data_IF_102637717383
#
_entry.id   IF_102637717383
#
_cell.length_a   1.000
_cell.length_b   1.000
_cell.length_c   1.000
_cell.angle_alpha   90.00
_cell.angle_beta   90.00
_cell.angle_gamma   90.00
#
_symmetry.space_group_name_H-M   'P 1'
#
loop_
_entity.id
_entity.type
_entity.pdbx_description
1 polymer ?
#
# COMPACT_ATOMS: atom_id res chain seq x y z
N UNK A 1 -6.73 -50.47 -24.10
CA UNK A 1 -5.52 -49.88 -23.13
C UNK A 1 -6.10 -49.38 -22.73
N UNK A 2 -7.08 -49.25 -21.36
CA UNK A 2 -7.47 -48.79 -20.46
C UNK A 2 -6.36 -48.31 -19.60
N UNK A 3 -5.77 -47.05 -19.30
CA UNK A 3 -5.10 -46.77 -18.51
C UNK A 3 -5.26 -46.51 -16.95
N UNK A 4 -5.18 -47.09 -16.26
CA UNK A 4 -5.51 -47.57 -14.88
C UNK A 4 -4.53 -46.14 -14.31
N UNK A 5 -5.70 -44.90 -14.11
CA UNK A 5 -5.20 -43.81 -13.39
C UNK A 5 -4.43 -44.13 -11.76
N UNK A 6 -3.26 -43.92 -11.25
CA UNK A 6 -2.78 -44.15 -9.81
C UNK A 6 -3.86 -43.16 -9.33
N UNK A 7 -3.91 -43.87 -7.69
CA UNK A 7 -5.32 -42.56 -6.93
C UNK A 7 -4.40 -41.45 -6.73
N UNK A 8 -3.05 -41.35 -6.66
CA UNK A 8 -2.29 -40.04 -6.22
C UNK A 8 -2.58 -39.33 -7.61
N UNK A 9 -2.90 -39.86 -9.00
CA UNK A 9 -2.74 -38.63 -10.35
C UNK A 9 -4.48 -37.90 -10.50
N UNK A 10 -4.97 -38.93 -9.63
CA UNK A 10 -6.81 -38.68 -9.80
C UNK A 10 -7.00 -37.72 -8.33
N UNK A 11 -5.86 -37.72 -7.42
CA UNK A 11 -6.13 -36.61 -6.01
C UNK A 11 -5.22 -35.31 -6.86
N UNK A 12 -4.67 -35.24 -7.42
CA UNK A 12 -4.10 -33.95 -7.84
C UNK A 12 -5.02 -33.46 -9.17
N UNK A 13 -5.35 -34.04 -9.84
CA UNK A 13 -6.34 -33.40 -10.91
C UNK A 13 -7.83 -33.07 -10.54
N UNK A 14 -8.24 -33.76 -8.85
CA UNK A 14 -8.92 -32.86 -8.07
C UNK A 14 -8.87 -31.68 -7.89
N UNK A 15 -7.67 -31.35 -7.25
CA UNK A 15 -7.14 -30.52 -6.21
C UNK A 15 -6.80 -29.30 -7.59
N UNK A 16 -6.31 -29.67 -9.32
CA UNK A 16 -5.94 -28.89 -9.85
C UNK A 16 -7.19 -27.99 -10.50
N UNK A 17 -8.68 -29.06 -10.19
CA UNK A 17 -9.92 -28.45 -10.90
C UNK A 17 -10.25 -27.35 -10.15
N UNK A 18 -9.97 -27.95 -8.60
CA UNK A 18 -10.73 -27.15 -7.56
C UNK A 18 -10.09 -25.53 -7.67
N UNK A 19 -9.17 -25.73 -8.03
CA UNK A 19 -7.70 -24.37 -7.06
C UNK A 19 -8.53 -23.68 -9.18
N UNK A 20 -8.63 -23.94 -10.27
CA UNK A 20 -9.15 -23.50 -11.61
C UNK A 20 -10.53 -23.00 -11.05
N UNK A 21 -11.59 -23.89 -10.42
CA UNK A 21 -12.57 -23.16 -10.48
C UNK A 21 -12.81 -22.56 -9.25
N UNK A 22 -11.96 -21.99 -8.19
CA UNK A 22 -12.34 -20.83 -7.28
C UNK A 22 -11.10 -19.71 -7.97
N UNK A 23 -10.18 -19.90 -9.26
CA UNK A 23 -9.62 -18.79 -9.48
C UNK A 23 -10.46 -18.20 -10.72
N UNK A 24 -11.52 -18.98 -11.27
CA UNK A 24 -12.40 -18.64 -12.39
C UNK A 24 -13.68 -17.45 -11.86
N UNK A 25 -13.93 -17.92 -10.23
CA UNK A 25 -14.85 -17.23 -9.48
C UNK A 25 -14.13 -16.15 -8.97
N UNK A 26 -13.03 -16.27 -8.40
CA UNK A 26 -12.11 -14.60 -8.02
C UNK A 26 -12.30 -13.75 -9.28
N UNK A 27 -11.87 -14.32 -10.61
CA UNK A 27 -12.28 -13.61 -11.72
C UNK A 27 -13.53 -12.70 -12.11
N UNK A 28 -14.50 -13.54 -11.79
CA UNK A 28 -15.75 -13.41 -12.16
C UNK A 28 -16.11 -12.06 -11.38
N UNK A 29 -15.85 -12.44 -9.84
CA UNK A 29 -16.77 -11.88 -9.20
C UNK A 29 -15.81 -10.18 -9.17
N UNK A 30 -14.54 -10.18 -9.35
CA UNK A 30 -13.80 -8.84 -9.38
C UNK A 30 -14.22 -8.25 -10.72
N UNK A 31 -14.83 -9.15 -11.79
CA UNK A 31 -15.42 -8.16 -12.98
C UNK A 31 -17.26 -7.81 -12.81
N UNK A 32 -17.82 -8.44 -11.95
CA UNK A 32 -18.58 -8.13 -11.41
C UNK A 32 -18.88 -6.88 -10.94
N UNK A 33 -17.96 -6.49 -9.89
CA UNK A 33 -17.64 -5.44 -9.04
C UNK A 33 -17.11 -4.35 -9.55
N UNK A 34 -16.67 -4.79 -10.63
CA UNK A 34 -15.85 -3.82 -11.66
C UNK A 34 -16.91 -3.09 -12.65
N UNK A 35 -17.98 -3.68 -12.67
CA UNK A 35 -19.09 -3.45 -13.82
C UNK A 35 -20.25 -2.96 -12.89
N UNK A 36 -20.49 -2.62 -11.78
CA UNK A 36 -21.59 -2.28 -10.92
C UNK A 36 -20.51 -1.04 -10.25
N UNK A 37 -19.16 -0.71 -10.76
CA UNK A 37 -18.65 0.50 -10.02
C UNK A 37 -19.04 1.46 -11.40
N UNK A 38 -18.78 0.70 -12.28
CA UNK A 38 -18.14 1.19 -13.84
C UNK A 38 -19.85 2.01 -13.76
N UNK A 39 -21.08 1.43 -14.19
CA UNK A 39 -22.69 1.80 -13.94
C UNK A 39 -22.68 2.82 -12.67
N UNK A 40 -22.30 2.44 -11.51
CA UNK A 40 -22.05 3.79 -10.49
C UNK A 40 -21.81 4.86 -11.20
N UNK A 41 -20.51 5.25 -11.62
CA UNK A 41 -19.67 5.99 -12.12
C UNK A 41 -20.20 6.74 -13.42
N UNK A 42 -20.84 5.91 -14.34
CA UNK A 42 -21.67 6.66 -15.81
C UNK A 42 -22.93 7.48 -14.77
N UNK A 43 -23.57 7.45 -13.52
CA UNK A 43 -24.49 8.34 -13.35
C UNK A 43 -24.70 9.71 -13.00
N UNK A 44 -22.86 9.88 -12.67
CA UNK A 44 -22.36 11.46 -12.06
C UNK A 44 -22.02 11.44 -13.43
N UNK A 45 -22.39 12.50 -14.18
CA UNK A 45 -21.78 13.51 -14.84
C UNK A 45 -20.69 14.10 -14.56
N UNK A 46 -19.69 13.89 -15.05
CA UNK A 46 -18.22 14.74 -15.28
C UNK A 46 -18.73 15.59 -15.79
N UNK A 47 -18.83 17.36 -14.98
CA UNK A 47 -18.91 18.26 -15.69
C UNK A 47 -17.57 18.49 -15.89
N UNK A 48 -16.95 17.62 -17.54
CA UNK A 48 -15.58 18.54 -17.93
C UNK A 48 -16.06 19.70 -18.43
N UNK A 49 -15.87 21.16 -18.35
CA UNK A 49 -15.97 22.77 -19.40
C UNK A 49 -14.64 22.55 -19.75
N UNK A 50 -14.61 22.23 -21.03
CA UNK A 50 -13.28 22.45 -21.47
C UNK A 50 -12.99 23.76 -21.58
N UNK A 51 -11.51 23.91 -21.12
CA UNK A 51 -10.79 25.45 -20.71
C UNK A 51 -10.81 26.05 -22.02
N UNK A 52 -11.10 25.18 -23.43
CA UNK A 52 -10.62 26.30 -24.80
C UNK A 52 -12.16 26.51 -25.19
N UNK A 53 -13.64 26.40 -24.67
CA UNK A 53 -14.79 26.85 -24.95
C UNK A 53 -15.11 27.99 -25.56
N UNK A 54 -15.31 28.34 -26.71
CA UNK A 54 -15.45 29.48 -26.95
C UNK A 54 -16.98 29.86 -26.38
N UNK A 55 -17.37 30.76 -26.55
CA UNK A 55 -18.74 31.05 -25.56
C UNK A 55 -20.46 31.37 -26.50
N UNK A 56 -20.06 30.59 -27.73
CA UNK A 56 -21.37 29.95 -28.15
C UNK A 56 -21.55 28.41 -28.76
N UNK A 57 -20.79 27.70 -27.76
CA UNK A 57 -21.22 26.11 -27.81
C UNK A 57 -22.17 25.59 -26.66
N UNK A 58 -23.30 24.87 -26.86
CA UNK A 58 -23.65 23.96 -26.43
C UNK A 58 -23.05 23.65 -25.90
N UNK A 59 -23.09 23.38 -24.10
CA UNK A 59 -22.92 22.79 -23.80
C UNK A 59 -22.78 21.18 -23.89
N UNK A 60 -22.33 20.72 -24.67
CA UNK A 60 -22.11 18.53 -24.76
C UNK A 60 -21.51 18.13 -23.60
N UNK A 61 -22.86 17.74 -22.27
CA UNK A 61 -22.17 17.03 -21.73
C UNK A 61 -22.12 15.45 -22.00
N UNK A 62 -20.53 15.62 -22.71
CA UNK A 62 -19.73 14.17 -22.76
C UNK A 62 -19.96 13.63 -21.75
N UNK A 63 -20.24 12.32 -21.25
CA UNK A 63 -20.79 11.76 -20.53
C UNK A 63 -19.08 10.83 -20.44
N UNK A 64 -18.71 10.88 -20.64
CA UNK A 64 -17.21 10.31 -20.36
C UNK A 64 -17.15 9.23 -18.86
N UNK A 65 -17.43 8.10 -18.98
CA UNK A 65 -17.49 7.15 -18.15
C UNK A 65 -16.32 6.87 -18.06
N UNK A 66 -15.91 6.35 -16.69
CA UNK A 66 -14.76 6.23 -16.15
C UNK A 66 -14.45 4.80 -16.21
N UNK A 67 -13.58 3.76 -17.67
CA UNK A 67 -13.87 2.56 -17.67
C UNK A 67 -13.28 1.79 -16.72
N UNK A 68 -12.15 1.59 -15.96
CA UNK A 68 -11.62 1.17 -14.83
C UNK A 68 -12.16 2.31 -13.70
N UNK A 69 -12.83 2.23 -12.71
CA UNK A 69 -12.71 3.82 -11.87
C UNK A 69 -12.56 2.83 -10.57
N UNK A 70 -12.25 1.37 -10.66
CA UNK A 70 -12.05 1.04 -9.14
C UNK A 70 -10.27 0.90 -9.16
N UNK A 71 -9.51 1.21 -10.08
CA UNK A 71 -8.19 1.30 -10.43
C UNK A 71 -7.49 2.83 -10.58
N UNK A 72 -8.47 3.32 -11.14
CA UNK A 72 -7.92 4.83 -11.95
C UNK A 72 -8.36 5.81 -11.36
N UNK A 73 -9.27 5.71 -9.78
CA UNK A 73 -9.84 6.60 -9.11
C UNK A 73 -9.68 6.12 -7.41
N UNK A 74 -9.68 7.02 -6.71
CA UNK A 74 -9.38 7.08 -5.20
C UNK A 74 -11.09 6.45 -4.45
N UNK A 75 -11.01 5.38 -3.93
CA UNK A 75 -12.03 5.21 -3.17
C UNK A 75 -13.25 6.07 -2.78
N UNK A 76 -13.05 6.85 -2.04
CA UNK A 76 -14.25 8.31 -1.69
C UNK A 76 -14.10 8.97 -3.34
N UNK A 77 -13.48 8.52 -4.37
CA UNK A 77 -13.53 9.85 -5.36
C UNK A 77 -14.82 10.92 -5.51
N UNK A 78 -16.03 10.44 -4.72
CA UNK A 78 -17.46 11.40 -4.85
C UNK A 78 -17.45 11.87 -3.98
N UNK A 79 -17.20 11.32 -2.86
CA UNK A 79 -17.23 11.84 -1.03
C UNK A 79 -16.15 13.48 -0.86
N UNK A 80 -15.24 12.91 -2.16
CA UNK A 80 -14.20 14.16 -1.89
C UNK A 80 -13.23 14.21 -0.64
N UNK A 81 -13.37 12.81 0.54
CA UNK A 81 -12.79 13.01 1.65
C UNK A 81 -11.50 11.98 0.78
N UNK A 82 -10.59 12.17 2.34
CA UNK A 82 -9.34 11.41 2.04
C UNK A 82 -9.74 9.72 2.51
N UNK A 83 -8.93 9.24 1.92
CA UNK A 83 -8.87 7.67 1.76
C UNK A 83 -7.81 7.23 3.12
N UNK A 84 -8.04 6.85 4.31
CA UNK A 84 -7.61 6.21 5.44
C UNK A 84 -6.64 5.49 4.93
N UNK A 85 -5.42 5.05 5.21
CA UNK A 85 -4.83 4.41 4.87
C UNK A 85 -4.02 4.18 6.33
N UNK A 86 -3.67 2.95 7.04
CA UNK A 86 -3.34 1.92 7.96
C UNK A 86 -2.28 1.28 8.02
N UNK A 87 -1.49 1.44 8.40
CA UNK A 87 -0.22 0.87 8.57
C UNK A 87 -0.51 -0.04 9.92
N UNK A 88 -0.87 -1.06 9.66
CA UNK A 88 -0.99 -2.18 10.51
C UNK A 88 0.20 -3.06 11.53
N UNK A 89 1.41 -3.19 10.65
CA UNK A 89 2.87 -3.64 11.18
C UNK A 89 3.59 -2.68 10.01
N UNK A 90 5.05 -2.51 10.74
CA UNK A 90 5.88 -2.84 10.34
C UNK A 90 6.96 -3.30 10.25
N UNK A 91 7.30 -4.33 10.00
CA UNK A 91 9.24 -5.62 10.12
C UNK A 91 10.05 -4.76 9.22
N UNK A 92 11.31 -4.68 9.79
CA UNK A 92 13.00 -4.54 9.49
C UNK A 92 13.02 -5.96 9.42
N UNK A 93 13.83 -6.14 8.14
CA UNK A 93 14.54 -7.77 8.08
C UNK A 93 16.00 -7.41 7.94
N UNK A 94 16.55 -6.24 7.66
CA UNK A 94 18.08 -6.14 7.31
C UNK A 94 18.27 -4.85 7.19
N UNK A 95 19.06 -3.73 7.63
CA UNK A 95 19.88 -2.94 7.92
C UNK A 95 21.66 -2.91 7.29
N UNK A 96 21.84 -1.78 6.91
CA UNK A 96 23.69 -1.61 7.09
C UNK A 96 23.61 -0.13 6.95
N UNK A 97 24.21 0.24 8.74
CA UNK A 97 24.51 1.26 8.97
C UNK A 97 25.88 1.71 8.39
N UNK A 98 26.44 2.70 7.91
CA UNK A 98 27.73 3.27 7.78
C UNK A 98 28.14 4.47 8.90
N UNK A 99 28.44 4.05 9.90
CA UNK A 99 29.10 5.00 10.95
C UNK A 99 29.88 5.74 10.56
N UNK A 100 31.11 6.25 9.58
CA UNK A 100 31.66 7.25 8.93
C UNK A 100 30.70 8.08 8.37
N UNK A 101 29.80 8.01 7.27
CA UNK A 101 28.86 8.44 6.60
C UNK A 101 27.70 8.93 7.17
N UNK A 102 27.32 8.28 8.56
CA UNK A 102 26.50 8.44 9.21
C UNK A 102 24.97 8.53 8.29
N UNK A 103 25.02 7.24 7.55
CA UNK A 103 24.19 7.02 6.83
C UNK A 103 23.29 5.23 7.22
N UNK A 104 22.21 5.27 7.07
CA UNK A 104 21.55 4.24 7.35
C UNK A 104 20.86 3.67 6.32
N UNK A 105 20.42 2.69 5.79
CA UNK A 105 20.05 1.90 4.40
C UNK A 105 18.77 0.55 5.83
N UNK A 106 17.80 0.75 5.56
CA UNK A 106 16.58 0.14 5.95
C UNK A 106 15.68 -1.04 5.05
N UNK A 107 15.52 -2.03 5.20
CA UNK A 107 14.86 -3.46 4.43
C UNK A 107 13.84 -3.92 5.23
N UNK A 108 12.61 -4.24 4.64
CA UNK A 108 11.51 -4.83 5.46
C UNK A 108 10.56 -4.65 4.93
N UNK A 109 9.10 -4.50 5.28
CA UNK A 109 7.93 -4.98 4.99
C UNK A 109 6.83 -4.53 5.96
N UNK A 110 6.01 -3.59 5.32
CA UNK A 110 4.68 -2.68 6.12
C UNK A 110 3.30 -3.51 5.77
N UNK A 111 2.38 -3.94 6.54
CA UNK A 111 1.02 -4.34 5.91
C UNK A 111 0.52 -2.89 6.23
N UNK A 112 -0.70 -2.67 4.99
CA UNK A 112 -1.44 -1.73 4.95
C UNK A 112 -2.57 -2.15 4.60
N UNK A 113 -3.74 -0.96 5.19
CA UNK A 113 -4.89 -1.60 4.77
C UNK A 113 -5.86 -0.47 4.61
N UNK A 114 -7.16 -0.08 3.97
CA UNK A 114 -8.00 0.79 3.49
C UNK A 114 -9.26 0.43 3.28
N UNK A 115 -9.84 1.02 3.22
CA UNK A 115 -11.64 1.01 2.82
C UNK A 115 -11.22 0.92 1.14
N UNK A 116 -12.13 0.10 0.92
CA UNK A 116 -13.26 0.20 -0.84
C UNK A 116 -14.65 -0.03 -0.65
N UNK A 117 -15.43 0.88 -0.49
CA UNK A 117 -16.86 -0.15 -0.96
C UNK A 117 -17.24 -0.25 -2.29
N UNK A 118 -16.00 0.07 -3.28
CA UNK A 118 -16.67 -0.31 -4.65
C UNK A 118 -16.28 -2.08 -4.47
N UNK A 119 -15.35 -2.49 -3.80
CA UNK A 119 -14.63 -3.64 -3.75
C UNK A 119 -16.21 -4.73 -2.42
N UNK A 120 -16.82 -4.37 -1.93
CA UNK A 120 -18.48 -5.10 -1.24
C UNK A 120 -19.08 -5.95 -2.24
N UNK A 121 -18.86 -6.94 -1.36
CA UNK A 121 -19.93 -7.94 -2.11
C UNK A 121 -20.53 -9.10 -1.09
N UNK A 122 -21.66 -9.37 -1.26
CA UNK A 122 -22.55 -10.09 -0.19
C UNK A 122 -21.80 -11.59 -0.27
N UNK A 123 -21.56 -12.19 1.17
CA UNK A 123 -21.10 -13.48 1.51
C UNK A 123 -22.54 -14.46 1.11
N UNK A 124 -23.45 -14.36 1.06
CA UNK A 124 -24.49 -15.15 0.82
C UNK A 124 -24.82 -15.44 -0.67
N UNK A 125 -24.22 -14.46 -1.87
CA UNK A 125 -24.05 -14.75 -2.81
C UNK A 125 -22.71 -15.41 -3.56
N UNK A 126 -21.81 -15.24 -3.23
CA UNK A 126 -20.50 -15.13 -3.74
C UNK A 126 -20.10 -16.52 -2.98
N UNK A 127 -20.53 -16.68 -1.88
CA UNK A 127 -19.68 -17.84 -0.58
C UNK A 127 -18.19 -17.97 -0.73
N UNK A 128 -17.70 -16.49 -0.79
CA UNK A 128 -16.28 -16.14 -0.39
C UNK A 128 -16.34 -15.15 0.47
N UNK A 129 -15.29 -14.76 1.39
CA UNK A 129 -14.85 -14.33 2.15
C UNK A 129 -13.52 -13.24 1.94
N UNK A 130 -12.66 -13.95 0.81
CA UNK A 130 -11.94 -13.13 0.20
C UNK A 130 -11.11 -13.42 -1.24
N UNK A 131 -10.96 -12.15 -1.38
CA UNK A 131 -10.50 -12.08 -2.96
C UNK A 131 -9.14 -11.46 -3.19
N UNK A 132 -8.22 -12.22 -4.07
CA UNK A 132 -7.36 -12.06 -4.47
C UNK A 132 -7.17 -10.88 -5.52
N UNK A 133 -6.40 -10.21 -5.53
CA UNK A 133 -6.17 -9.35 -6.96
C UNK A 133 -5.31 -9.50 -7.44
N UNK A 134 -5.25 -10.06 -7.92
CA UNK A 134 -4.14 -10.91 -9.28
C UNK A 134 -3.00 -9.79 -9.82
N UNK A 135 -3.43 -8.37 -10.18
CA UNK A 135 -3.07 -7.54 -10.73
C UNK A 135 -3.12 -6.04 -10.46
N UNK A 136 -1.88 -5.46 -9.53
CA UNK A 136 -2.13 -4.11 -8.98
C UNK A 136 -2.88 -3.06 -10.24
N UNK A 137 -2.64 -2.68 -10.99
CA UNK A 137 -3.73 -2.60 -12.19
C UNK A 137 -5.21 -2.68 -12.06
N UNK A 138 -5.69 -3.45 -11.33
CA UNK A 138 -7.37 -3.74 -10.94
C UNK A 138 -7.61 -3.11 -9.91
N UNK A 139 -6.76 -2.52 -9.20
CA UNK A 139 -7.25 -1.89 -8.01
C UNK A 139 -6.64 -0.69 -7.41
N UNK A 140 -7.39 0.66 -7.09
CA UNK A 140 -6.39 1.87 -6.66
C UNK A 140 -5.10 1.48 -5.63
N UNK A 141 -4.43 2.03 -5.84
CA UNK A 141 -3.12 1.65 -5.14
C UNK A 141 -2.52 2.99 -4.35
N UNK A 142 -2.68 3.05 -2.98
CA UNK A 142 -2.33 4.49 -2.30
C UNK A 142 -0.12 4.51 -3.07
N UNK A 143 -0.22 5.93 -3.32
CA UNK A 143 1.50 6.31 -3.85
C UNK A 143 1.76 7.28 -2.29
N UNK A 144 3.02 6.84 -2.21
CA UNK A 144 3.72 7.83 -1.22
C UNK A 144 5.64 7.43 -1.42
N UNK A 145 5.74 8.76 -0.54
CA UNK A 145 7.37 8.49 -0.99
C UNK A 145 7.88 8.96 0.15
N UNK A 146 9.17 8.95 0.74
CA UNK A 146 10.08 9.06 1.75
C UNK A 146 10.52 10.65 1.72
N UNK A 147 10.97 11.30 2.58
CA UNK A 147 11.35 12.45 2.54
C UNK A 147 12.86 12.59 2.97
N UNK A 148 13.45 13.00 2.23
CA UNK A 148 14.79 12.73 2.51
C UNK A 148 15.07 14.45 2.99
N UNK A 149 15.82 15.07 4.05
CA UNK A 149 16.50 16.21 4.08
C UNK A 149 17.22 16.96 3.09
N UNK A 150 18.07 16.39 1.94
CA UNK A 150 19.14 16.65 1.63
C UNK A 150 19.26 16.21 0.24
N UNK A 151 19.93 16.78 -1.03
CA UNK A 151 19.84 16.65 -1.78
C UNK A 151 20.63 15.75 -2.74
N UNK A 152 20.80 14.96 -1.90
CA UNK A 152 21.54 13.71 -2.58
C UNK A 152 21.01 12.56 -3.50
N UNK A 153 20.90 12.62 -4.81
CA UNK A 153 20.04 11.64 -5.65
C UNK A 153 19.69 10.35 -5.31
N UNK A 154 18.22 10.78 -5.59
CA UNK A 154 17.15 9.43 -5.65
C UNK A 154 17.21 7.90 -5.82
N UNK A 155 18.36 7.55 -5.35
CA UNK A 155 18.85 6.20 -6.05
C UNK A 155 19.02 5.07 -4.66
N UNK A 156 17.95 4.95 -4.22
CA UNK A 156 18.08 3.84 -2.84
C UNK A 156 16.47 3.77 -2.41
N UNK A 157 15.79 4.69 -2.58
CA UNK A 157 14.19 4.21 -1.54
C UNK A 157 13.54 3.53 -2.81
N UNK A 158 12.89 2.53 -2.10
CA UNK A 158 11.99 1.50 -3.68
C UNK A 158 10.71 1.14 -2.70
N UNK A 159 9.64 1.46 -3.03
CA UNK A 159 8.54 1.02 -2.45
C UNK A 159 7.69 -0.10 -3.33
N UNK A 160 7.70 -1.35 -3.20
CA UNK A 160 7.05 -2.59 -3.63
C UNK A 160 5.81 -3.05 -2.98
N UNK A 161 4.89 -2.66 -3.85
CA UNK A 161 3.37 -3.57 -3.17
C UNK A 161 3.28 -4.98 -3.81
N UNK A 162 2.42 -5.96 -3.03
CA UNK A 162 2.78 -7.45 -2.78
C UNK A 162 1.47 -7.87 -2.31
N UNK A 163 1.01 -8.80 -2.67
CA UNK A 163 -0.27 -9.55 -2.00
C UNK A 163 -1.54 -8.77 -1.41
N UNK A 164 -2.21 -8.05 -2.93
CA UNK A 164 -3.31 -7.33 -2.84
C UNK A 164 -4.43 -8.50 -2.61
N UNK A 165 -5.31 -7.99 -1.08
CA UNK A 165 -6.12 -8.91 -0.88
C UNK A 165 -7.45 -7.81 -0.65
N UNK A 166 -8.82 -8.46 -1.00
CA UNK A 166 -9.98 -7.71 -0.54
C UNK A 166 -10.74 -8.47 0.36
N UNK A 167 -11.01 -8.18 1.31
CA UNK A 167 -12.14 -8.56 2.20
C UNK A 167 -13.77 -8.02 1.83
N UNK A 168 -14.73 -9.24 1.78
CA UNK A 168 -15.98 -9.11 1.17
C UNK A 168 -16.43 -7.60 1.47
N UNK A 169 -16.45 -7.08 3.35
CA UNK A 169 -16.61 -5.57 3.63
C UNK A 169 -15.58 -5.04 2.86
N UNK A 170 -14.98 -5.22 2.28
CA UNK A 170 -14.47 -3.74 1.28
C UNK A 170 -13.12 -3.35 1.72
N UNK A 171 -12.73 -4.27 2.57
CA UNK A 171 -11.75 -3.86 3.46
C UNK A 171 -10.58 -4.34 2.75
N UNK A 172 -9.46 -3.81 2.13
CA UNK A 172 -8.19 -3.75 1.26
C UNK A 172 -6.98 -3.85 2.07
N UNK A 173 -6.21 -4.70 1.66
CA UNK A 173 -5.02 -5.69 2.49
C UNK A 173 -3.95 -5.54 1.67
N UNK A 174 -2.97 -5.31 1.73
CA UNK A 174 -1.56 -5.54 1.20
C UNK A 174 0.09 -5.58 1.79
N UNK A 175 0.71 -5.59 1.29
CA UNK A 175 1.99 -6.06 1.82
C UNK A 175 2.64 -4.81 1.43
N UNK A 176 3.54 -4.16 1.64
CA UNK A 176 4.28 -3.11 1.23
C UNK A 176 5.84 -3.48 1.24
N UNK A 177 6.34 -4.10 0.61
CA UNK A 177 8.36 -4.10 0.44
C UNK A 177 8.69 -2.75 0.42
N UNK A 178 9.56 -2.44 1.29
CA UNK A 178 10.25 -1.39 1.15
C UNK A 178 11.92 -1.53 1.92
N UNK A 179 12.33 -0.65 0.77
CA UNK A 179 13.98 -0.23 0.93
C UNK A 179 13.89 1.49 1.31
N UNK A 180 14.78 2.13 2.32
CA UNK A 180 14.93 3.19 2.74
C UNK A 180 15.81 3.47 3.13
N UNK A 181 16.34 4.89 2.53
CA UNK A 181 17.73 5.30 3.45
C UNK A 181 17.80 7.11 3.93
N UNK A 182 18.45 7.26 4.90
CA UNK A 182 18.49 8.57 5.62
C UNK A 182 19.63 8.32 6.50
N UNK A 183 19.94 9.47 6.85
CA UNK A 183 21.35 9.97 7.60
C UNK A 183 20.67 10.26 9.11
N UNK A 184 21.37 10.11 9.91
CA UNK A 184 21.79 9.90 11.69
C UNK A 184 22.33 10.80 12.22
N UNK A 185 21.40 12.00 13.39
CA UNK A 185 21.29 13.12 13.64
C UNK A 185 22.63 12.96 14.49
N UNK A 186 22.28 12.25 15.49
CA UNK A 186 23.11 12.01 16.57
C UNK A 186 23.35 10.83 16.77
N UNK A 187 24.65 11.18 16.04
CA UNK A 187 26.55 9.97 15.93
C UNK A 187 27.28 10.56 16.91
N UNK A 188 27.38 10.98 18.45
CA UNK A 188 28.21 11.32 18.82
C UNK A 188 28.93 9.99 19.27
N UNK A 189 30.42 9.84 18.56
CA UNK A 189 30.66 8.44 19.37
C UNK A 189 31.71 9.13 20.56
N UNK A 190 31.26 9.67 21.45
CA UNK A 190 31.29 10.07 22.54
C UNK A 190 31.14 8.94 24.27
N UNK A 191 30.81 7.91 23.42
CA UNK A 191 30.55 6.85 23.96
C UNK A 191 30.79 5.28 23.55
N UNK A 192 31.44 5.11 22.71
CA UNK A 192 31.87 4.28 21.58
C UNK A 192 32.40 3.04 22.86
N UNK A 193 31.99 1.85 22.52
CA UNK A 193 31.02 1.45 21.31
C UNK A 193 29.70 1.39 21.81
N UNK A 194 29.41 1.80 22.52
CA UNK A 194 28.04 1.86 23.11
C UNK A 194 27.19 2.79 23.02
N UNK A 195 27.79 3.57 21.48
CA UNK A 195 26.78 4.55 21.37
C UNK A 195 25.34 4.15 20.97
N UNK A 196 24.82 4.77 20.39
CA UNK A 196 22.99 5.60 20.19
C UNK A 196 22.87 6.31 18.81
N UNK A 197 22.49 5.71 17.54
CA UNK A 197 22.20 6.68 16.42
C UNK A 197 20.02 6.57 16.07
N UNK A 198 20.11 7.97 16.40
CA UNK A 198 19.19 8.33 15.96
C UNK A 198 18.70 8.96 14.47
N UNK A 199 17.56 8.37 13.96
CA UNK A 199 18.25 7.95 12.30
C UNK A 199 16.05 8.22 12.63
N UNK A 200 15.81 9.28 11.47
CA UNK A 200 14.37 9.22 10.91
C UNK A 200 13.80 9.01 9.87
N UNK A 201 12.73 8.33 9.26
CA UNK A 201 12.25 8.06 8.43
C UNK A 201 11.00 8.85 8.41
N UNK A 202 10.67 9.57 7.03
CA UNK A 202 9.16 10.16 7.22
C UNK A 202 8.80 9.81 5.59
N UNK A 203 7.51 9.21 5.81
CA UNK A 203 6.43 8.80 4.62
C UNK A 203 5.38 10.08 4.25
N UNK A 204 5.29 10.16 3.06
CA UNK A 204 4.33 11.56 2.46
C UNK A 204 3.34 10.86 1.13
N UNK A 205 2.29 11.23 1.24
CA UNK A 205 1.41 10.71 -0.12
C UNK A 205 2.51 11.62 -1.38
N UNK A 206 2.40 11.07 -2.59
CA UNK A 206 3.30 11.40 -3.49
C UNK A 206 2.55 12.66 -4.46
N UNK A 207 1.33 12.92 -4.07
CA UNK A 207 0.84 13.73 -4.97
C UNK A 207 -1.09 13.89 -4.21
N UNK A 208 -0.92 15.19 -4.01
CA UNK A 208 -2.42 15.65 -3.41
C UNK A 208 -2.43 15.11 -2.14
N UNK A 209 -1.87 15.83 -1.46
CA UNK A 209 -1.81 15.42 0.16
C UNK A 209 -3.51 14.99 0.69
N UNK A 210 -4.23 16.02 0.25
CA UNK A 210 -5.58 15.86 0.81
C UNK A 210 -6.56 14.83 0.47
N UNK A 211 -5.96 13.54 -0.74
CA UNK A 211 -6.57 12.63 -0.88
C UNK A 211 -6.63 11.29 -0.11
N UNK A 212 -4.69 11.36 0.65
CA UNK A 212 -4.46 10.06 1.77
C UNK A 212 -4.50 10.73 3.30
N UNK A 213 -4.70 10.27 3.83
CA UNK A 213 -4.70 10.27 5.46
C UNK A 213 -3.83 9.25 6.21
N UNK A 214 -2.89 9.13 6.49
CA UNK A 214 -2.27 8.04 7.40
C UNK A 214 -3.15 7.54 8.71
N UNK A 215 -2.73 6.69 9.14
CA UNK A 215 -3.24 6.28 10.59
C UNK A 215 -2.13 5.05 10.99
N UNK A 216 -1.76 5.06 11.73
CA UNK A 216 -1.24 3.89 12.54
C UNK A 216 -1.79 3.13 13.94
N UNK A 217 -0.98 1.70 13.57
CA UNK A 217 -1.88 0.92 14.70
C UNK A 217 -0.88 1.33 16.03
N UNK A 218 -0.30 2.09 16.44
CA UNK A 218 0.22 2.34 17.69
C UNK A 218 1.03 1.11 17.87
N UNK A 219 1.54 -0.26 17.02
CA UNK A 219 2.45 -0.85 17.33
C UNK A 219 4.01 -0.30 17.34
N UNK A 220 4.75 -1.25 18.34
CA UNK A 220 6.87 -0.93 17.59
C UNK A 220 7.03 -1.17 16.28
N UNK A 221 7.66 -0.93 15.91
CA UNK A 221 8.89 -1.22 14.52
C UNK A 221 9.36 -3.07 15.26
N UNK A 222 9.12 -3.55 14.58
CA UNK A 222 9.59 -5.28 14.66
C UNK A 222 10.41 -5.62 13.84
N UNK A 223 11.48 -6.48 14.32
CA UNK A 223 12.87 -6.48 13.61
C UNK A 223 13.35 -8.19 13.88
N UNK A 224 13.56 -8.58 12.65
CA UNK A 224 14.44 -10.02 12.91
C UNK A 224 15.07 -9.97 14.18
N UNK A 225 14.96 -11.03 14.68
CA UNK A 225 16.01 -10.55 16.34
C UNK A 225 16.85 -11.30 15.48
N UNK A 226 16.94 -12.68 15.05
CA UNK A 226 18.11 -13.31 14.32
C UNK A 226 18.93 -12.21 13.82
N UNK A 227 18.92 -11.38 12.98
CA UNK A 227 19.78 -10.32 11.86
C UNK A 227 19.92 -9.45 12.27
N UNK A 228 19.21 -8.58 13.52
CA UNK A 228 19.77 -7.47 14.74
C UNK A 228 20.80 -8.16 15.68
N UNK A 229 20.37 -9.35 16.27
CA UNK A 229 21.19 -9.71 17.20
C UNK A 229 22.67 -10.02 16.67
N UNK A 230 22.70 -10.51 15.92
CA UNK A 230 24.17 -11.08 14.69
C UNK A 230 25.25 -10.22 14.38
N UNK A 231 24.38 -9.05 14.36
CA UNK A 231 25.42 -7.84 14.03
C UNK A 231 25.48 -6.83 15.64
N UNK A 232 24.87 -7.21 16.25
CA UNK A 232 25.56 -6.69 17.73
C UNK A 232 24.25 -5.33 18.25
N UNK A 233 23.10 -5.11 16.92
CA UNK A 233 22.85 -4.05 17.50
C UNK A 233 21.18 -4.09 18.10
N UNK A 234 20.70 -3.29 18.37
CA UNK A 234 19.28 -3.84 19.17
C UNK A 234 18.30 -2.25 19.14
N UNK A 235 17.30 -2.62 18.48
CA UNK A 235 16.40 -1.43 18.13
C UNK A 235 15.50 -0.95 19.35
N UNK A 236 15.25 0.28 19.32
CA UNK A 236 14.45 0.83 20.22
C UNK A 236 14.07 2.38 20.00
N UNK A 237 12.53 2.63 20.44
CA UNK A 237 12.27 3.74 20.57
C UNK A 237 11.41 3.90 18.58
N UNK A 238 10.37 3.27 18.60
CA UNK A 238 10.59 2.30 17.23
C UNK A 238 8.53 2.78 16.82
N UNK A 239 8.08 3.49 18.02
CA UNK A 239 6.42 3.01 17.72
C UNK A 239 5.96 4.69 16.32
N UNK A 240 5.63 3.92 15.31
CA UNK A 240 5.13 5.02 14.04
C UNK A 240 4.12 6.04 14.99
N UNK A 241 4.10 7.31 14.39
CA UNK A 241 3.47 8.52 15.03
C UNK A 241 2.69 9.03 12.92
N UNK A 242 1.16 8.94 12.98
CA UNK A 242 1.06 10.20 11.73
C UNK A 242 0.70 11.20 12.54
N UNK A 243 1.57 12.36 11.47
CA UNK A 243 1.49 13.53 11.75
C UNK A 243 0.54 14.48 10.94
N UNK A 244 0.59 15.51 11.13
CA UNK A 244 -0.61 16.41 10.38
C UNK A 244 -0.06 17.24 10.11
N UNK A 245 1.08 17.82 10.35
CA UNK A 245 1.59 19.18 10.39
C UNK A 245 3.47 18.60 10.40
N UNK A 246 4.20 18.64 8.93
CA UNK A 246 5.51 18.76 8.85
C UNK A 246 6.44 19.54 9.30
N UNK A 247 6.01 20.66 10.34
CA UNK A 247 6.25 21.45 10.78
C UNK A 247 6.75 20.96 11.93
N UNK A 248 6.10 19.96 12.61
CA UNK A 248 5.99 19.78 14.07
C UNK A 248 6.99 18.42 14.12
N UNK A 249 7.60 17.33 12.73
CA UNK A 249 8.75 16.94 12.26
C UNK A 249 10.32 17.83 12.98
N UNK A 250 10.72 19.62 12.53
CA UNK A 250 11.51 19.53 12.63
C UNK A 250 11.61 20.33 14.03
N UNK A 251 10.52 20.55 14.69
CA UNK A 251 10.81 21.02 16.60
C UNK A 251 11.11 20.00 17.34
N UNK A 252 10.50 18.53 17.11
CA UNK A 252 11.28 17.80 18.07
C UNK A 252 12.50 17.31 17.54
N UNK A 253 13.48 17.56 18.35
CA UNK A 253 14.77 16.54 18.50
C UNK A 253 14.69 15.30 18.48
N UNK A 254 13.75 14.45 18.17
CA UNK A 254 12.76 13.28 18.96
C UNK A 254 11.79 13.11 17.05
N UNK A 255 12.14 12.11 16.13
CA UNK A 255 11.24 10.75 16.41
C UNK A 255 11.55 9.93 17.89
#
# INVERSE_FOLDING_TARGET
MLQNLTKGQLCQGVENLRAHEFASLEQCLYYFLAGESAKRMKRFPIAITPACASSSSKTDIFRLGIPHPIASVPPNYLSRQPVNIKFNQITLQHFELNEFLKDVAIHGYMELSWMDDRLQWSRDTWKMEKLQIQSLNHVWIPLFIAQNYDTHLKNGDAFEMRRVETTSSGNVSAVLAFSLRTFCDDSDFENYPDDVYKCCFSLEPQANPDIIEFDASGLPIFTDPKYFRDYGWKVSGTVPQALEDPAQVAQQSRC
#
